data_IF_121048067153
#
_entry.id   IF_121048067153
#
_cell.length_a   1.000
_cell.length_b   1.000
_cell.length_c   1.000
_cell.angle_alpha   90.00
_cell.angle_beta   90.00
_cell.angle_gamma   90.00
#
_symmetry.space_group_name_H-M   'P 1'
#
loop_
_entity.id
_entity.type
_entity.pdbx_description
1 polymer ?
#
# COMPACT_ATOMS: atom_id res chain seq x y z
N UNK A 1 -20.93 -0.37 10.43
CA UNK A 1 -20.89 -0.91 9.56
C UNK A 1 -19.86 -0.45 8.57
N UNK A 2 -19.35 0.32 9.24
CA UNK A 2 -18.19 0.25 8.46
C UNK A 2 -16.64 0.24 8.71
N UNK A 3 -16.12 -0.66 10.27
CA UNK A 3 -15.24 -1.91 10.25
C UNK A 3 -14.94 -2.78 9.02
N UNK A 4 -16.12 -3.28 9.17
CA UNK A 4 -16.04 -4.68 8.56
C UNK A 4 -15.29 -4.58 7.13
N UNK A 5 -15.40 -3.43 6.67
CA UNK A 5 -15.10 -3.11 5.42
C UNK A 5 -13.61 -3.22 5.19
N UNK A 6 -12.84 -2.33 5.98
CA UNK A 6 -11.64 -1.91 6.08
C UNK A 6 -11.01 -3.47 6.36
N UNK A 7 -11.30 -4.65 7.50
CA UNK A 7 -10.85 -5.62 8.03
C UNK A 7 -10.66 -6.66 6.56
N UNK A 8 -11.62 -6.54 5.84
CA UNK A 8 -11.72 -7.42 4.55
C UNK A 8 -10.43 -6.97 3.40
N UNK A 9 -10.14 -5.26 3.36
CA UNK A 9 -8.66 -5.14 2.99
C UNK A 9 -7.60 -6.06 3.69
N UNK A 10 -6.66 -6.56 2.98
CA UNK A 10 -5.69 -7.12 3.28
C UNK A 10 -4.33 -6.16 3.57
N UNK A 11 -3.92 -6.14 5.15
CA UNK A 11 -2.97 -5.28 5.65
C UNK A 11 -1.77 -5.00 4.45
N UNK A 12 -1.07 -6.30 4.05
CA UNK A 12 0.01 -6.80 3.28
C UNK A 12 -0.07 -7.60 2.35
N UNK A 13 0.21 -6.69 1.09
CA UNK A 13 0.13 -7.68 -0.35
C UNK A 13 1.60 -7.97 -1.02
N UNK A 14 2.28 -8.42 -1.13
CA UNK A 14 3.85 -8.19 -1.50
C UNK A 14 3.94 -9.30 -2.07
N UNK A 15 4.97 -9.37 -3.31
CA UNK A 15 5.64 -10.44 -3.86
C UNK A 15 6.37 -11.43 -3.40
N UNK A 16 6.01 -12.54 -3.55
CA UNK A 16 6.87 -13.64 -2.45
C UNK A 16 8.20 -14.06 -2.56
N UNK A 17 8.45 -13.19 -3.90
CA UNK A 17 10.55 -13.33 -4.26
C UNK A 17 10.40 -12.01 -5.09
N UNK A 18 12.23 -11.46 -4.72
CA UNK A 18 12.63 -10.24 -5.66
C UNK A 18 13.17 -9.12 -5.08
N UNK A 19 13.31 -8.31 -5.39
CA UNK A 19 13.28 -6.91 -5.23
C UNK A 19 12.66 -6.11 -6.29
N UNK A 20 11.43 -5.26 -5.01
CA UNK A 20 10.31 -4.80 -5.67
C UNK A 20 10.17 -3.39 -5.14
N UNK A 21 9.56 -2.88 -5.91
CA UNK A 21 9.10 -1.22 -4.82
C UNK A 21 7.86 -1.62 -4.04
N UNK A 22 7.61 -1.07 -3.02
CA UNK A 22 6.30 -0.72 -2.18
C UNK A 22 5.81 0.76 -1.72
N UNK A 23 4.94 0.89 -1.85
CA UNK A 23 3.73 1.62 -1.25
C UNK A 23 3.25 1.66 0.09
N UNK A 24 3.14 2.69 1.05
CA UNK A 24 2.12 2.76 1.82
C UNK A 24 1.48 3.64 2.46
N UNK A 25 -0.29 3.37 1.98
CA UNK A 25 -1.38 3.86 2.06
C UNK A 25 -2.26 3.78 3.13
N UNK A 26 -2.99 5.02 3.66
CA UNK A 26 -3.77 4.61 4.52
C UNK A 26 -4.94 4.88 4.46
N UNK A 27 -5.47 4.07 4.52
CA UNK A 27 -7.16 3.93 3.88
C UNK A 27 -8.13 4.22 5.22
N UNK A 28 -8.67 5.29 5.04
CA UNK A 28 -9.67 5.74 6.12
C UNK A 28 -11.05 6.01 5.46
N UNK A 29 -11.81 5.94 6.35
CA UNK A 29 -13.28 6.32 6.33
C UNK A 29 -13.58 7.86 5.75
N UNK A 30 -14.09 7.80 4.88
CA UNK A 30 -14.47 9.32 4.30
C UNK A 30 -15.49 10.09 5.21
N UNK A 31 -16.42 9.25 5.68
CA UNK A 31 -17.27 9.41 6.35
C UNK A 31 -16.90 9.71 7.85
N UNK A 32 -15.82 10.61 8.16
CA UNK A 32 -15.77 11.53 9.31
C UNK A 32 -15.17 10.20 10.44
N UNK A 33 -15.19 8.97 10.23
CA UNK A 33 -14.21 8.16 11.43
C UNK A 33 -12.78 8.40 11.29
N UNK A 34 -12.43 8.35 12.69
CA UNK A 34 -10.98 8.33 12.96
C UNK A 34 -10.57 6.54 12.81
N UNK A 35 -11.10 5.57 12.26
CA UNK A 35 -10.45 4.94 12.06
C UNK A 35 -9.97 5.04 10.47
N UNK A 36 -8.35 4.13 10.65
CA UNK A 36 -7.75 4.45 9.19
C UNK A 36 -6.75 2.82 9.38
N UNK A 37 -6.65 2.08 8.42
CA UNK A 37 -5.99 1.07 8.50
C UNK A 37 -4.95 1.35 7.45
N UNK A 38 -3.62 1.50 7.79
CA UNK A 38 -2.82 1.27 6.74
C UNK A 38 -2.22 -0.24 6.39
N UNK A 39 -2.22 0.30 4.67
CA UNK A 39 -2.12 -1.02 4.15
C UNK A 39 -0.43 -0.92 2.61
N UNK A 40 0.10 -2.04 2.93
CA UNK A 40 1.69 -2.34 2.44
C UNK A 40 1.36 -2.63 1.09
N UNK A 41 1.55 -2.21 0.09
CA UNK A 41 1.12 -2.98 -1.33
C UNK A 41 2.81 -3.15 -2.07
N UNK A 42 3.51 -3.97 -2.56
CA UNK A 42 4.78 -3.90 -3.28
C UNK A 42 4.70 -5.20 -3.93
N UNK A 43 4.92 -4.80 -5.57
CA UNK A 43 4.99 -5.63 -6.74
C UNK A 43 5.88 -5.78 -7.32
N UNK A 44 6.51 -6.56 -8.08
CA UNK A 44 7.81 -7.01 -8.82
C UNK A 44 7.09 -5.70 -10.67
N UNK A 45 5.78 -6.21 -10.64
CA UNK A 45 5.37 -5.62 -11.84
C UNK A 45 5.44 -3.78 -12.15
N UNK A 46 5.37 -3.69 -11.19
CA UNK A 46 5.05 -1.67 -10.57
C UNK A 46 6.47 -1.52 -10.75
N UNK A 47 6.40 -0.35 -11.52
CA UNK A 47 7.73 0.14 -12.46
C UNK A 47 8.17 1.14 -11.20
N UNK A 48 6.71 2.35 -11.05
CA UNK A 48 6.97 3.32 -9.93
C UNK A 48 6.08 3.06 -8.76
N UNK A 49 6.35 3.39 -7.70
CA UNK A 49 5.34 3.48 -6.78
C UNK A 49 3.77 4.27 -7.32
N UNK A 50 3.64 5.26 -7.93
CA UNK A 50 2.07 5.62 -8.47
C UNK A 50 1.52 4.67 -9.29
N UNK A 51 2.04 3.47 -10.01
CA UNK A 51 1.31 2.65 -10.56
C UNK A 51 0.90 1.83 -9.38
N UNK A 52 1.43 1.52 -8.29
CA UNK A 52 0.94 0.72 -7.55
C UNK A 52 -0.12 0.98 -6.72
N UNK A 53 0.01 2.74 -6.31
CA UNK A 53 -1.14 3.74 -5.74
C UNK A 53 -2.28 3.79 -6.47
N UNK A 54 -1.96 3.67 -7.87
CA UNK A 54 -2.89 4.34 -8.99
C UNK A 54 -3.72 2.94 -8.96
N UNK A 55 -3.56 1.74 -8.84
CA UNK A 55 -4.46 0.55 -9.01
C UNK A 55 -4.90 0.00 -7.39
N UNK A 56 -4.44 0.70 -6.14
CA UNK A 56 -5.01 0.12 -5.01
C UNK A 56 -6.02 0.96 -5.02
N UNK A 57 -5.86 2.50 -4.94
CA UNK A 57 -6.76 3.71 -4.94
C UNK A 57 -8.10 3.15 -5.64
N UNK A 58 -7.66 3.08 -7.08
CA UNK A 58 -8.99 2.96 -7.94
C UNK A 58 -10.07 1.24 -7.40
N UNK A 59 -9.34 0.54 -6.79
CA UNK A 59 -9.79 -0.88 -6.42
C UNK A 59 -10.80 -0.70 -5.03
N UNK A 60 -10.03 0.78 -3.69
CA UNK A 60 -10.42 1.10 -2.48
C UNK A 60 -11.55 1.86 -2.60
N UNK A 61 -11.49 2.88 -3.57
CA UNK A 61 -12.46 3.96 -4.22
C UNK A 61 -13.92 4.01 -4.99
N UNK A 62 -13.35 2.24 -5.34
CA UNK A 62 -14.95 1.57 -5.87
C UNK A 62 -16.19 1.50 -5.12
N UNK A 63 -15.56 1.07 -3.83
CA UNK A 63 -16.52 1.33 -2.57
C UNK A 63 -17.07 2.29 -2.24
N UNK A 64 -16.29 3.30 -2.81
CA UNK A 64 -17.01 5.13 -2.77
C UNK A 64 -16.89 5.44 -1.44
N UNK A 65 -16.80 4.75 -0.28
CA UNK A 65 -17.03 4.81 1.00
C UNK A 65 -15.50 5.32 1.86
N UNK A 66 -13.84 4.73 1.27
CA UNK A 66 -13.00 5.28 1.49
C UNK A 66 -12.09 6.25 1.04
N UNK A 67 -10.75 6.72 1.30
CA UNK A 67 -10.01 7.90 1.42
C UNK A 67 -8.83 6.86 1.62
N UNK A 68 -8.50 7.63 0.42
CA UNK A 68 -6.39 6.51 0.23
C UNK A 68 -5.33 7.80 0.35
N UNK A 69 -4.82 7.97 1.56
CA UNK A 69 -3.73 8.84 1.90
C UNK A 69 -2.43 7.74 1.34
N UNK A 70 -1.32 8.56 0.61
CA UNK A 70 -0.16 8.13 0.23
C UNK A 70 0.81 8.25 1.13
N UNK A 71 1.12 7.54 2.20
CA UNK A 71 1.93 8.01 3.53
C UNK A 71 3.29 8.42 3.22
N UNK A 72 3.84 7.27 2.20
CA UNK A 72 5.16 6.97 2.02
C UNK A 72 5.16 5.76 0.80
N UNK A 73 6.90 5.26 0.02
CA UNK A 73 7.10 3.86 -0.26
C UNK A 73 8.45 3.53 -0.10
N UNK A 74 9.29 2.75 -0.87
CA UNK A 74 10.79 2.36 -0.88
C UNK A 74 10.70 1.17 -1.47
N UNK A 75 11.75 0.51 -1.03
CA UNK A 75 11.82 -0.90 -1.68
C UNK A 75 12.22 -2.21 -1.08
N UNK A 76 11.53 -3.07 -1.04
CA UNK A 76 11.37 -4.31 -0.76
C UNK A 76 12.28 -5.34 -1.23
N UNK A 77 13.56 -6.37 -0.68
CA UNK A 77 13.88 -6.90 -1.17
C UNK A 77 13.50 -8.35 0.00
N UNK A 78 12.96 -9.13 -0.80
CA UNK A 78 11.81 -10.63 -0.86
C UNK A 78 12.92 -11.47 -1.00
N UNK A 79 13.90 -11.99 0.09
CA UNK A 79 14.64 -13.49 -0.40
C UNK A 79 13.81 -14.52 0.07
N UNK A 80 13.03 -15.06 -0.55
CA UNK A 80 12.46 -16.40 -0.21
C UNK A 80 13.01 -17.49 0.20
N UNK A 81 14.26 -17.67 -0.25
CA UNK A 81 15.12 -18.95 -0.03
C UNK A 81 16.18 -18.55 1.34
N UNK A 82 16.01 -17.34 1.99
CA UNK A 82 16.62 -16.59 2.84
C UNK A 82 15.70 -16.26 4.21
N UNK A 83 14.06 -16.37 4.03
CA UNK A 83 12.79 -15.92 4.78
C UNK A 83 13.66 -14.62 5.39
N UNK A 84 13.64 -13.78 4.52
CA UNK A 84 14.36 -12.39 5.04
C UNK A 84 13.64 -11.60 4.52
N UNK A 85 13.05 -10.43 4.39
CA UNK A 85 13.08 -9.33 4.04
C UNK A 85 13.41 -8.12 4.55
N UNK A 86 14.16 -7.74 3.54
CA UNK A 86 15.18 -6.53 3.49
C UNK A 86 14.59 -5.24 3.29
N UNK A 87 13.99 -4.55 3.60
CA UNK A 87 13.05 -3.30 3.07
C UNK A 87 13.88 -1.60 3.31
N UNK A 88 14.07 -1.41 2.40
CA UNK A 88 15.43 -0.06 2.25
C UNK A 88 15.02 0.68 1.32
N UNK A 89 15.81 1.81 1.30
CA UNK A 89 15.11 2.94 0.06
C UNK A 89 14.54 3.74 0.86
N UNK A 90 14.54 4.74 0.26
CA UNK A 90 13.08 6.43 0.28
C UNK A 90 12.70 6.40 -0.72
N UNK A 91 11.41 6.47 -0.74
CA UNK A 91 10.54 7.00 -1.92
C UNK A 91 11.46 8.76 -2.09
N UNK A 92 12.00 8.78 -2.99
CA UNK A 92 12.23 10.28 -3.42
C UNK A 92 11.21 11.18 -4.11
N UNK A 93 10.22 10.63 -4.67
CA UNK A 93 8.99 11.17 -5.01
C UNK A 93 7.74 10.66 -4.17
N UNK A 94 7.14 11.59 -3.22
CA UNK A 94 5.88 11.87 -2.43
C UNK A 94 6.32 13.16 -2.61
N UNK A 95 5.53 14.16 -3.76
CA UNK A 95 5.10 15.32 -3.41
C UNK A 95 4.49 15.73 -2.45
N UNK A 96 5.41 16.90 -1.52
CA UNK A 96 4.29 17.33 -0.24
C UNK A 96 3.26 17.71 -0.82
N UNK A 97 1.98 17.39 -0.17
CA UNK A 97 0.93 18.01 -0.19
C UNK A 97 1.18 19.44 0.13
#
# INVERSE_FOLDING_TARGET
MAEAGLQRIQVVDIDPDGVFKYVLIRVSLREGSDEYKDIVRGYSWAEYHADIYDKVAAEIEKDRVYDCECLGGGRINHSSGSKKIHIYGYSVVIHPC
#
